data_IF_132496291804
#
_entry.id   IF_132496291804
#
_cell.length_a   1.000
_cell.length_b   1.000
_cell.length_c   1.000
_cell.angle_alpha   90.00
_cell.angle_beta   90.00
_cell.angle_gamma   90.00
#
_symmetry.space_group_name_H-M   'P 1'
#
loop_
_entity.id
_entity.type
_entity.pdbx_description
1 polymer ?
#
# COMPACT_ATOMS: atom_id res chain seq x y z
N UNK A 1 2.71 24.02 -33.92
CA UNK A 1 3.07 24.22 -33.29
C UNK A 1 2.04 22.38 -32.65
N UNK A 2 2.77 21.65 -32.26
CA UNK A 2 2.23 20.46 -31.91
C UNK A 2 1.26 20.70 -30.28
N UNK A 3 -0.05 20.18 -30.48
CA UNK A 3 -0.76 20.35 -29.63
C UNK A 3 -0.06 19.39 -28.22
N UNK A 4 0.20 20.33 -26.97
CA UNK A 4 0.50 19.90 -26.18
C UNK A 4 -0.17 18.77 -25.17
N UNK A 5 -0.14 17.73 -25.58
CA UNK A 5 -1.56 16.29 -25.20
C UNK A 5 -0.86 16.54 -23.45
N UNK A 6 -1.98 15.98 -22.66
CA UNK A 6 -2.02 16.49 -21.28
C UNK A 6 -0.47 15.52 -20.93
N UNK A 7 -0.01 16.87 -19.93
CA UNK A 7 2.02 16.48 -19.62
C UNK A 7 1.67 14.51 -18.90
N UNK A 8 2.30 13.94 -19.86
CA UNK A 8 2.55 12.50 -19.42
C UNK A 8 3.08 12.39 -18.28
N UNK A 9 2.39 12.43 -17.39
CA UNK A 9 3.52 12.18 -15.68
C UNK A 9 4.60 10.71 -15.88
N UNK A 10 5.76 10.96 -15.92
CA UNK A 10 6.85 10.20 -16.17
C UNK A 10 6.62 8.57 -15.44
N UNK A 11 6.92 7.61 -16.54
CA UNK A 11 6.89 6.38 -16.12
C UNK A 11 7.50 6.22 -14.66
N UNK A 12 8.48 6.91 -14.26
CA UNK A 12 9.22 7.02 -13.30
C UNK A 12 8.74 7.24 -11.95
N UNK A 13 7.46 8.31 -12.09
CA UNK A 13 6.39 8.71 -11.37
C UNK A 13 5.45 8.09 -10.37
N UNK A 14 4.93 7.14 -11.80
CA UNK A 14 4.23 5.91 -11.32
C UNK A 14 4.92 5.09 -10.63
N UNK A 15 6.36 4.45 -10.60
CA UNK A 15 6.88 3.71 -10.03
C UNK A 15 7.05 4.04 -8.88
N UNK A 16 7.63 5.35 -8.63
CA UNK A 16 7.53 5.98 -7.25
C UNK A 16 6.28 5.96 -6.44
N UNK A 17 5.16 5.89 -6.93
CA UNK A 17 4.25 5.83 -6.05
C UNK A 17 3.93 4.16 -5.47
N UNK A 18 4.07 3.38 -6.62
CA UNK A 18 3.71 2.03 -6.84
C UNK A 18 4.73 1.56 -5.37
N UNK A 19 5.74 1.86 -5.12
CA UNK A 19 7.40 1.67 -4.31
C UNK A 19 7.09 2.24 -3.09
N UNK A 20 6.43 3.11 -3.06
CA UNK A 20 5.46 3.79 -1.97
C UNK A 20 4.73 2.43 -1.08
N UNK A 21 3.70 2.93 -1.68
CA UNK A 21 2.78 1.76 -1.94
C UNK A 21 3.45 0.54 -1.29
N UNK A 22 4.13 -0.36 -1.87
CA UNK A 22 4.39 -1.42 -1.74
C UNK A 22 5.22 -1.39 -0.06
N UNK A 23 6.15 -0.02 0.20
CA UNK A 23 7.15 -0.17 1.75
C UNK A 23 5.64 0.38 3.03
N UNK A 24 4.83 0.92 2.52
CA UNK A 24 3.45 0.80 3.30
C UNK A 24 2.68 -0.39 3.57
N UNK A 25 2.74 -1.37 2.30
CA UNK A 25 2.47 -2.54 2.97
C UNK A 25 3.01 -4.00 3.42
N UNK A 26 4.31 -3.54 3.22
CA UNK A 26 5.84 -4.28 4.04
C UNK A 26 6.08 -4.34 5.38
N UNK A 27 5.69 -3.07 5.25
CA UNK A 27 6.49 -2.14 6.44
C UNK A 27 6.05 -2.83 8.18
N UNK A 28 4.48 -3.33 8.41
CA UNK A 28 3.68 -3.39 9.10
C UNK A 28 4.39 -5.03 9.59
N UNK A 29 4.60 -5.93 8.44
CA UNK A 29 5.16 -7.30 8.59
C UNK A 29 6.65 -6.71 9.03
N UNK A 30 7.78 -6.23 8.11
CA UNK A 30 8.80 -5.97 8.94
C UNK A 30 9.02 -6.13 10.58
N UNK A 31 7.94 -5.15 10.96
CA UNK A 31 8.05 -4.61 12.16
C UNK A 31 7.29 -6.11 13.23
N UNK A 32 6.19 -6.73 12.79
CA UNK A 32 5.61 -8.49 12.89
C UNK A 32 6.89 -9.63 13.48
N UNK A 33 7.99 -9.32 12.11
CA UNK A 33 9.45 -10.17 12.23
C UNK A 33 10.12 -9.69 13.17
N UNK A 34 10.17 -8.39 13.23
CA UNK A 34 11.28 -7.67 14.15
C UNK A 34 10.82 -7.96 15.51
N UNK A 35 9.16 -8.70 15.76
CA UNK A 35 8.75 -8.84 17.09
C UNK A 35 9.01 -9.85 17.64
N UNK A 36 9.90 -10.82 17.03
CA UNK A 36 10.52 -11.95 17.81
C UNK A 36 12.12 -11.85 18.76
N UNK A 37 12.57 -10.49 18.26
CA UNK A 37 13.47 -10.23 18.95
C UNK A 37 13.23 -8.97 20.30
N UNK A 38 12.34 -8.26 19.49
CA UNK A 38 11.79 -7.26 20.79
C UNK A 38 10.41 -7.39 20.81
N UNK A 39 9.88 -8.03 21.91
CA UNK A 39 8.51 -8.38 21.76
C UNK A 39 7.66 -7.08 21.89
N UNK A 40 7.86 -6.02 22.47
CA UNK A 40 6.61 -4.75 22.16
C UNK A 40 6.45 -4.59 21.00
N UNK A 41 7.63 -4.60 19.59
CA UNK A 41 7.67 -4.13 18.52
C UNK A 41 6.45 -4.98 17.50
N UNK A 42 5.68 -5.85 18.40
CA UNK A 42 4.59 -6.91 17.76
C UNK A 42 3.63 -6.06 17.96
N UNK A 43 3.15 -5.20 18.80
CA UNK A 43 1.70 -4.43 19.22
C UNK A 43 2.09 -3.35 18.24
N UNK A 44 2.81 -2.63 18.00
CA UNK A 44 3.24 -1.21 16.54
C UNK A 44 3.21 -1.96 15.60
N UNK A 45 3.13 -3.19 15.09
CA UNK A 45 3.19 -3.60 13.78
C UNK A 45 1.54 -4.22 13.45
N UNK A 46 0.69 -4.26 14.55
CA UNK A 46 -0.23 -4.70 14.46
C UNK A 46 -1.30 -3.35 14.14
N UNK A 47 -1.08 -2.46 14.78
CA UNK A 47 -1.60 -1.26 15.34
C UNK A 47 -1.12 0.23 14.01
N UNK A 48 -0.02 -0.75 12.83
CA UNK A 48 0.13 -0.05 11.92
C UNK A 48 -0.36 -0.27 10.53
N UNK A 49 -0.93 -2.15 10.79
CA UNK A 49 -1.15 -2.36 9.33
C UNK A 49 -2.92 -1.28 8.70
N UNK A 50 -3.33 -0.86 9.23
CA UNK A 50 -4.80 -0.40 9.14
C UNK A 50 -4.25 1.48 8.52
N UNK A 51 -3.33 2.09 8.99
CA UNK A 51 -3.48 3.54 8.51
C UNK A 51 -2.35 3.44 7.83
N UNK A 52 -1.29 2.01 7.17
CA UNK A 52 -0.40 2.10 6.28
C UNK A 52 -1.35 1.55 5.18
N UNK A 53 -1.85 0.47 5.40
CA UNK A 53 -2.81 0.05 4.26
C UNK A 53 -3.77 0.92 3.50
N UNK A 54 -4.46 1.89 4.57
CA UNK A 54 -5.22 2.87 3.66
C UNK A 54 -3.66 4.14 2.97
N UNK A 55 -3.11 4.16 3.88
CA UNK A 55 -1.68 4.84 2.61
C UNK A 55 -1.47 4.42 1.32
N UNK A 56 -0.92 3.32 1.83
CA UNK A 56 -0.48 2.08 0.39
C UNK A 56 -1.49 2.16 -0.65
N UNK A 57 -2.93 1.97 -0.18
CA UNK A 57 -4.12 2.16 -1.27
C UNK A 57 -4.28 3.52 -1.95
N UNK A 58 -3.78 4.65 -0.84
CA UNK A 58 -3.83 6.02 -1.29
C UNK A 58 -2.85 5.92 -2.68
N UNK A 59 -1.72 5.81 -2.41
CA UNK A 59 -0.74 5.70 -3.37
C UNK A 59 -0.86 5.03 -4.55
N UNK A 60 -1.29 3.35 -4.42
CA UNK A 60 -1.64 2.61 -5.83
C UNK A 60 -2.86 3.49 -6.25
N UNK A 61 -3.59 3.19 -5.64
CA UNK A 61 -5.10 4.79 -6.55
C UNK A 61 -3.93 5.81 -7.65
N UNK A 62 -3.11 6.49 -6.67
CA UNK A 62 -2.45 7.61 -7.85
C UNK A 62 -1.68 7.04 -8.67
N UNK A 63 -0.84 5.96 -8.80
CA UNK A 63 -0.38 5.12 -9.52
C UNK A 63 -0.66 4.49 -10.65
N UNK A 64 -1.89 4.24 -10.15
CA UNK A 64 -2.88 3.60 -11.01
C UNK A 64 -3.58 4.43 -12.14
N UNK A 65 -4.54 5.81 -11.58
CA UNK A 65 -5.30 6.85 -12.51
C UNK A 65 -3.87 7.26 -13.48
N UNK A 66 -2.49 7.49 -12.58
CA UNK A 66 -1.55 8.02 -13.76
C UNK A 66 -1.22 7.01 -14.88
N UNK A 67 -1.16 5.55 -14.76
CA UNK A 67 -0.72 4.47 -15.49
C UNK A 67 -2.03 4.69 -16.55
N UNK A 68 -3.10 4.51 -16.27
CA UNK A 68 -4.31 4.78 -17.04
C UNK A 68 -4.41 5.56 -17.50
N UNK A 69 -4.10 6.43 -17.47
CA UNK A 69 -3.77 8.11 -18.21
C UNK A 69 -2.71 7.96 -19.65
N UNK A 70 -1.25 7.20 -19.00
CA UNK A 70 -0.44 7.30 -19.74
C UNK A 70 -0.83 5.85 -20.43
N UNK A 71 -2.13 5.09 -20.59
CA UNK A 71 -2.01 4.15 -21.47
C UNK A 71 -0.99 2.98 -21.07
N UNK A 72 -0.06 2.86 -20.19
CA UNK A 72 0.66 1.95 -19.43
C UNK A 72 0.40 0.86 -19.05
N UNK A 73 0.23 -0.33 -20.14
CA UNK A 73 -0.70 -1.54 -19.71
C UNK A 73 0.19 -2.59 -18.29
N UNK A 74 1.61 -2.46 -18.62
CA UNK A 74 2.39 -2.93 -17.69
C UNK A 74 2.47 -2.18 -16.52
N UNK A 75 2.45 -1.01 -16.47
CA UNK A 75 2.18 -0.24 -15.09
C UNK A 75 0.52 -0.39 -14.23
N UNK A 76 0.01 -0.78 -15.46
CA UNK A 76 -1.61 -1.08 -14.53
C UNK A 76 -1.60 -2.36 -14.21
N UNK A 77 -1.05 -3.45 -14.20
CA UNK A 77 -0.89 -4.87 -13.97
C UNK A 77 -0.41 -4.44 -12.46
N UNK A 78 0.71 -4.09 -12.62
CA UNK A 78 1.50 -3.87 -11.02
C UNK A 78 0.37 -3.21 -10.32
N UNK A 79 -0.15 -1.99 -10.97
CA UNK A 79 -0.98 -1.19 -9.89
C UNK A 79 -1.89 -2.24 -9.33
N UNK A 80 -2.22 -3.22 -10.18
CA UNK A 80 -3.51 -4.45 -9.72
C UNK A 80 -3.22 -4.97 -8.52
N UNK A 81 -1.65 -5.37 -8.69
CA UNK A 81 -1.10 -6.51 -7.75
C UNK A 81 -0.66 -5.56 -6.52
N UNK A 82 -0.53 -4.67 -6.74
CA UNK A 82 -0.41 -3.47 -5.29
C UNK A 82 -2.06 -3.07 -4.94
N UNK A 83 -3.25 -3.20 -5.97
CA UNK A 83 -4.40 -2.87 -4.90
C UNK A 83 -4.69 -4.47 -4.21
N UNK A 84 -4.44 -5.60 -4.64
CA UNK A 84 -4.64 -6.82 -4.24
C UNK A 84 -3.93 -6.91 -2.80
N UNK A 85 -2.86 -6.50 -2.62
CA UNK A 85 -1.66 -6.63 -1.45
C UNK A 85 -2.72 -5.44 -0.17
N UNK A 86 -3.39 -4.94 -1.00
CA UNK A 86 -3.30 -3.15 -0.10
C UNK A 86 -4.64 -4.01 0.75
N UNK A 87 -5.43 -5.09 -0.50
CA UNK A 87 -6.96 -5.09 0.50
C UNK A 87 -6.45 -6.60 1.41
N UNK A 88 -5.27 -7.33 0.81
CA UNK A 88 -4.96 -8.09 2.02
C UNK A 88 -4.47 -7.80 3.52
N UNK A 89 -3.96 -6.58 3.37
CA UNK A 89 -3.28 -5.74 4.53
C UNK A 89 -4.49 -5.00 4.94
N UNK A 90 -5.55 -4.43 4.43
CA UNK A 90 -6.72 -3.97 5.21
C UNK A 90 -7.24 -4.96 6.16
N UNK A 91 -8.01 -6.30 5.32
CA UNK A 91 -8.54 -7.50 5.96
C UNK A 91 -7.87 -8.11 7.27
N UNK A 92 -6.40 -7.73 6.92
CA UNK A 92 -5.68 -8.66 8.50
C UNK A 92 -5.41 -7.29 9.74
N UNK A 93 -5.56 -6.00 9.03
CA UNK A 93 -5.86 -4.60 10.37
C UNK A 93 -6.64 -5.13 10.91
N UNK A 94 -7.88 -5.28 10.29
CA UNK A 94 -9.48 -5.96 10.39
C UNK A 94 -9.73 -6.90 11.44
N UNK A 95 -9.02 -7.81 11.01
CA UNK A 95 -8.97 -9.05 12.01
C UNK A 95 -8.37 -8.49 13.08
N UNK A 96 -7.15 -7.84 13.16
CA UNK A 96 -6.56 -7.54 14.35
C UNK A 96 -7.34 -6.56 15.20
N UNK A 97 -7.90 -5.92 14.70
CA UNK A 97 -8.97 -4.95 15.69
C UNK A 97 -9.93 -5.79 16.14
N UNK A 98 -10.58 -6.39 15.62
CA UNK A 98 -11.53 -7.60 15.65
C UNK A 98 -11.05 -8.19 17.13
N UNK A 99 -9.75 -8.89 17.01
CA UNK A 99 -9.63 -9.76 17.84
C UNK A 99 -9.03 -9.03 19.65
N UNK A 100 -8.50 -7.67 19.04
CA UNK A 100 -8.20 -7.00 20.10
C UNK A 100 -9.55 -6.61 20.70
N UNK A 101 -10.78 -5.59 20.05
CA UNK A 101 -12.03 -5.79 20.67
C UNK A 101 -12.53 -6.86 21.70
N UNK A 102 -12.64 -8.22 20.99
CA UNK A 102 -13.02 -9.63 21.79
C UNK A 102 -12.39 -9.49 22.95
N UNK A 103 -10.74 -9.29 23.06
CA UNK A 103 -10.29 -9.42 23.79
C UNK A 103 -10.48 -8.48 25.19
N UNK A 104 -10.51 -7.47 25.12
CA UNK A 104 -10.65 -5.91 26.02
C UNK A 104 -11.82 -5.82 26.18
N UNK A 105 -13.56 -6.07 25.65
CA UNK A 105 -14.76 -6.90 26.39
C UNK A 105 -14.90 -7.67 26.96
#
# INVERSE_FOLDING_TARGET
>A
MKPLGPATASRAEIVNYYKKATYCYAAPFGLLVLSFLIPFVGAVGLFTLLPLGLAGLFFTKRGLTLAAKNGDREKKDVGYANLVLGVIVLLFGLLALAFTYVRLS
#
